data_IF_077066890390
#
_entry.id   IF_077066890390
#
_cell.length_a   1.000
_cell.length_b   1.000
_cell.length_c   1.000
_cell.angle_alpha   90.00
_cell.angle_beta   90.00
_cell.angle_gamma   90.00
#
_symmetry.space_group_name_H-M   'P 1'
#
loop_
_entity.id
_entity.type
_entity.pdbx_description
1 polymer ?
#
# COMPACT_ATOMS: atom_id res chain seq x y z
N UNK A 1 37.70 23.76 19.73
CA UNK A 1 36.61 23.87 18.60
C UNK A 1 35.43 22.98 18.13
N UNK A 2 35.60 22.10 18.94
CA UNK A 2 34.52 20.80 18.42
C UNK A 2 32.86 20.67 18.64
N UNK A 3 32.64 21.87 19.69
CA UNK A 3 31.41 22.15 20.33
C UNK A 3 30.85 22.83 19.41
N UNK A 4 30.72 23.65 18.58
CA UNK A 4 29.71 24.51 17.82
C UNK A 4 29.65 22.93 16.66
N UNK A 5 30.09 22.12 16.24
CA UNK A 5 29.98 21.70 14.96
C UNK A 5 28.65 20.85 15.20
N UNK A 6 28.33 20.12 16.82
CA UNK A 6 27.13 19.10 17.03
C UNK A 6 25.96 20.10 17.24
N UNK A 7 26.05 21.44 17.56
CA UNK A 7 24.83 22.21 17.62
C UNK A 7 23.71 22.79 16.34
N UNK A 8 24.90 22.64 15.17
CA UNK A 8 24.45 22.94 13.87
C UNK A 8 23.41 21.71 13.51
N UNK A 9 23.49 20.42 13.74
CA UNK A 9 22.93 19.57 13.40
C UNK A 9 21.68 19.16 14.52
N UNK A 10 21.44 19.51 15.12
CA UNK A 10 20.55 19.20 15.97
C UNK A 10 19.76 20.69 15.52
N UNK A 11 20.09 21.49 15.68
CA UNK A 11 19.14 22.99 15.19
C UNK A 11 18.65 22.66 13.27
N UNK A 12 19.32 22.11 13.06
CA UNK A 12 18.71 21.80 12.03
C UNK A 12 17.37 20.65 11.94
N UNK A 13 17.97 19.64 12.59
CA UNK A 13 17.20 18.25 12.67
C UNK A 13 15.40 19.03 13.11
N UNK A 14 15.61 19.74 14.48
CA UNK A 14 14.87 20.40 14.98
C UNK A 14 13.57 21.31 13.90
N UNK A 15 14.63 22.30 13.06
CA UNK A 15 13.98 23.33 12.62
C UNK A 15 13.00 22.28 11.42
N UNK A 16 13.19 21.47 10.78
CA UNK A 16 12.55 20.28 9.82
C UNK A 16 11.40 19.60 10.53
N UNK A 17 11.61 19.34 11.78
CA UNK A 17 10.58 19.03 12.48
C UNK A 17 9.20 19.63 13.39
N UNK A 18 9.84 21.07 13.31
CA UNK A 18 8.70 22.29 13.74
C UNK A 18 8.15 22.39 12.40
N UNK A 19 8.56 22.51 11.46
CA UNK A 19 8.38 22.92 9.92
C UNK A 19 8.74 22.00 8.49
N UNK A 20 8.41 20.91 8.16
CA UNK A 20 8.31 19.92 7.40
C UNK A 20 8.50 20.53 5.84
N UNK A 21 9.84 20.87 5.11
CA UNK A 21 9.41 21.58 3.91
C UNK A 21 8.77 20.52 3.27
N UNK A 22 7.94 21.14 2.48
CA UNK A 22 7.19 20.78 1.13
C UNK A 22 7.87 19.85 0.58
N UNK A 23 7.52 18.59 0.17
CA UNK A 23 8.45 17.45 -0.32
C UNK A 23 8.88 17.96 -1.48
N UNK A 24 8.01 18.42 -2.25
CA UNK A 24 8.75 18.91 -4.04
C UNK A 24 9.77 20.27 -3.81
N UNK A 25 9.80 20.43 -2.48
CA UNK A 25 10.78 21.29 -2.57
C UNK A 25 12.03 20.96 -2.32
N UNK A 26 12.06 19.50 -1.90
CA UNK A 26 13.92 18.95 -1.43
C UNK A 26 14.01 17.74 -2.25
N UNK A 27 13.04 17.82 -3.49
CA UNK A 27 13.73 16.95 -4.60
C UNK A 27 14.32 17.98 -5.54
N UNK A 28 14.05 19.26 -5.23
CA UNK A 28 14.44 20.31 -6.01
C UNK A 28 16.14 20.39 -6.12
N UNK A 29 16.42 19.80 -4.78
CA UNK A 29 17.95 20.04 -4.23
C UNK A 29 18.78 18.97 -4.59
N UNK A 30 18.36 18.17 -5.13
CA UNK A 30 18.68 16.36 -5.29
C UNK A 30 18.80 15.63 -4.24
N UNK A 31 18.16 15.58 -3.02
CA UNK A 31 17.92 14.72 -2.47
C UNK A 31 16.76 13.76 -2.36
N UNK A 32 17.21 12.57 -2.69
CA UNK A 32 16.11 11.62 -2.76
C UNK A 32 15.58 11.22 -1.28
N UNK A 33 14.76 11.85 -0.71
CA UNK A 33 14.03 11.28 0.65
C UNK A 33 13.25 10.33 0.51
N UNK A 34 12.34 9.78 -0.60
CA UNK A 34 11.75 9.09 -0.50
C UNK A 34 12.17 7.42 -0.02
N UNK A 35 13.29 7.42 0.49
CA UNK A 35 14.40 6.20 1.23
C UNK A 35 13.59 6.41 2.63
N UNK A 36 13.42 8.20 2.91
CA UNK A 36 12.88 7.62 4.23
C UNK A 36 11.92 7.74 4.62
N UNK A 37 11.25 8.04 3.91
CA UNK A 37 9.33 7.63 4.24
C UNK A 37 8.88 7.40 3.69
N UNK A 38 7.80 5.89 3.78
CA UNK A 38 7.53 4.79 3.54
C UNK A 38 6.73 5.15 2.25
N UNK A 39 7.18 4.62 0.94
CA UNK A 39 6.05 4.85 -0.38
C UNK A 39 4.26 4.22 -0.49
N UNK A 40 3.70 4.60 -0.79
CA UNK A 40 1.78 4.46 -0.04
C UNK A 40 1.68 3.00 -1.46
N UNK A 41 1.36 2.29 -0.64
CA UNK A 41 1.56 0.83 -1.70
C UNK A 41 0.00 1.69 -2.59
N UNK A 42 0.31 0.83 -3.61
CA UNK A 42 -0.47 1.47 -4.90
C UNK A 42 -0.85 -0.63 -5.48
N UNK A 43 -2.08 -0.46 -5.68
CA UNK A 43 -2.71 -1.54 -6.95
C UNK A 43 -2.05 -1.95 -7.86
N UNK A 44 -1.43 -0.76 -8.78
CA UNK A 44 -0.16 -1.32 -9.61
C UNK A 44 0.87 -1.86 -9.24
N UNK A 45 1.52 -1.31 -8.58
CA UNK A 45 2.77 -2.02 -7.66
C UNK A 45 2.27 -3.36 -7.11
N UNK A 46 1.52 -3.81 -6.40
CA UNK A 46 1.25 -4.87 -5.97
C UNK A 46 0.94 -5.97 -6.93
N UNK A 47 0.52 -5.71 -8.01
CA UNK A 47 -0.29 -6.17 -9.23
C UNK A 47 1.07 -6.29 -9.78
N UNK A 48 2.58 -4.97 -10.25
CA UNK A 48 3.46 -5.71 -11.00
C UNK A 48 4.21 -6.95 -10.10
N UNK A 49 4.53 -5.97 -9.08
CA UNK A 49 5.02 -7.38 -8.26
C UNK A 49 4.53 -8.70 -7.80
N UNK A 50 3.64 -9.26 -8.14
CA UNK A 50 2.56 -10.13 -8.14
C UNK A 50 2.86 -10.85 -9.39
N UNK A 51 3.22 -9.97 -10.88
CA UNK A 51 3.17 -10.29 -11.75
C UNK A 51 4.75 -10.74 -12.24
N UNK A 52 5.67 -10.31 -11.30
CA UNK A 52 7.27 -10.56 -11.44
C UNK A 52 7.43 -12.49 -10.90
N UNK A 53 6.77 -12.26 -10.01
CA UNK A 53 6.72 -13.80 -9.04
C UNK A 53 5.88 -14.65 -10.00
N UNK A 54 4.98 -14.37 -10.78
CA UNK A 54 3.75 -15.60 -11.66
C UNK A 54 5.31 -15.41 -12.92
N UNK A 55 5.92 -14.06 -13.49
CA UNK A 55 6.96 -14.72 -14.67
C UNK A 55 7.68 -15.73 -14.23
N UNK A 56 8.51 -15.40 -12.91
CA UNK A 56 9.43 -16.70 -12.92
C UNK A 56 9.21 -18.12 -12.73
N UNK A 57 7.85 -18.12 -12.19
CA UNK A 57 7.01 -19.38 -12.44
C UNK A 57 6.29 -20.05 -13.12
N UNK A 58 6.72 -19.19 -14.57
CA UNK A 58 6.08 -19.48 -16.17
C UNK A 58 4.42 -19.62 -16.26
N UNK A 59 3.77 -18.61 -15.28
CA UNK A 59 2.49 -18.29 -15.43
C UNK A 59 2.19 -17.29 -15.99
N UNK A 60 0.81 -17.13 -16.62
CA UNK A 60 0.50 -15.85 -17.43
C UNK A 60 0.37 -14.70 -16.32
N UNK A 61 0.74 -13.06 -16.99
CA UNK A 61 0.38 -12.13 -16.03
C UNK A 61 -1.04 -11.78 -15.83
N UNK A 62 -1.24 -11.47 -15.12
CA UNK A 62 -2.71 -10.66 -14.47
C UNK A 62 -2.70 -9.03 -14.93
N UNK A 63 -3.66 -8.69 -15.39
CA UNK A 63 -4.49 -7.66 -15.73
C UNK A 63 -5.51 -6.92 -14.45
N UNK A 64 -4.94 -5.71 -14.40
CA UNK A 64 -6.16 -5.14 -13.63
C UNK A 64 -7.48 -4.91 -14.11
N UNK A 65 -8.67 -4.95 -13.48
CA UNK A 65 -9.53 -4.83 -13.53
C UNK A 65 -10.17 -3.57 -12.66
N UNK A 66 -10.41 -2.68 -13.46
CA UNK A 66 -11.32 -1.51 -12.68
C UNK A 66 -12.37 -2.01 -11.00
N UNK A 67 -13.43 -2.86 -11.70
CA UNK A 67 -14.49 -3.12 -10.93
C UNK A 67 -13.92 -4.28 -9.67
N UNK A 68 -13.21 -4.96 -10.22
CA UNK A 68 -12.20 -5.99 -8.96
C UNK A 68 -11.52 -5.06 -7.94
N UNK A 69 -11.10 -3.86 -9.09
CA UNK A 69 -10.31 -2.88 -7.87
C UNK A 69 -11.12 -2.33 -6.76
N UNK A 70 -12.48 -1.82 -6.98
CA UNK A 70 -13.11 -1.20 -6.38
C UNK A 70 -13.91 -2.00 -5.85
N UNK A 71 -14.21 -3.40 -5.90
CA UNK A 71 -14.57 -4.13 -4.46
C UNK A 71 -13.50 -4.68 -3.78
N UNK A 72 -12.24 -4.83 -3.76
CA UNK A 72 -11.10 -4.82 -3.27
C UNK A 72 -11.25 -4.08 -2.24
N UNK A 73 -11.15 -2.63 -2.41
CA UNK A 73 -11.23 -1.33 -1.85
C UNK A 73 -12.53 -1.06 -0.52
N UNK A 74 -13.33 -1.36 -1.12
CA UNK A 74 -14.63 -1.01 -0.29
C UNK A 74 -14.48 -2.65 0.52
N UNK A 75 -13.81 -3.37 0.49
CA UNK A 75 -13.68 -4.84 1.25
C UNK A 75 -12.69 -4.37 2.23
N UNK A 76 -11.37 -3.98 1.98
CA UNK A 76 -10.78 -3.23 3.00
C UNK A 76 -10.75 -2.52 3.79
N UNK A 77 -12.14 -1.51 2.94
CA UNK A 77 -12.57 -0.28 4.12
C UNK A 77 -13.34 -1.32 5.00
N UNK A 78 -13.97 -1.99 4.94
CA UNK A 78 -15.12 -2.55 5.22
C UNK A 78 -14.90 -3.04 6.72
N UNK A 79 -13.39 -4.33 6.16
CA UNK A 79 -12.86 -4.80 7.76
C UNK A 79 -11.90 -3.60 8.47
N UNK A 80 -11.96 -2.18 7.64
CA UNK A 80 -11.00 -1.64 8.93
C UNK A 80 -12.32 -1.04 9.49
N UNK A 81 -13.69 -0.66 9.35
CA UNK A 81 -14.17 -0.07 9.94
C UNK A 81 -14.91 -0.71 10.65
N UNK A 82 -15.02 -2.18 10.53
CA UNK A 82 -16.32 -3.13 11.37
C UNK A 82 -14.92 -3.70 12.09
N UNK A 83 -13.73 -3.25 12.16
CA UNK A 83 -12.60 -3.73 13.27
C UNK A 83 -12.52 -5.06 12.93
N UNK A 84 -12.51 -5.73 12.14
CA UNK A 84 -12.64 -7.16 11.56
C UNK A 84 -11.25 -7.98 10.38
N UNK A 85 -10.68 -9.17 10.77
CA UNK A 85 -9.44 -9.06 9.42
C UNK A 85 -10.21 -10.94 9.35
N UNK A 86 -10.67 -11.03 8.23
CA UNK A 86 -11.14 -12.31 7.77
C UNK A 86 -11.63 -12.29 6.75
N UNK A 87 -11.84 -13.14 5.51
CA UNK A 87 -12.42 -13.72 4.59
C UNK A 87 -14.19 -12.75 4.06
N UNK A 88 -14.45 -13.55 5.58
CA UNK A 88 -16.15 -13.26 5.71
C UNK A 88 -16.17 -11.92 6.44
N UNK A 89 -17.27 -11.58 6.36
CA UNK A 89 -17.70 -10.16 7.74
C UNK A 89 -18.29 -11.22 8.78
N UNK A 90 -18.03 -11.02 10.00
CA UNK A 90 -18.48 -12.24 10.93
C UNK A 90 -20.09 -11.69 11.23
N UNK A 91 -20.46 -10.16 10.97
CA UNK A 91 -21.97 -10.04 11.16
C UNK A 91 -22.94 -10.75 9.85
N UNK A 92 -22.39 -10.18 9.09
CA UNK A 92 -23.19 -10.42 7.60
C UNK A 92 -23.06 -12.09 6.70
N UNK A 93 -21.90 -12.09 7.26
CA UNK A 93 -21.30 -13.87 6.23
C UNK A 93 -21.02 -13.62 5.00
N UNK A 94 -20.99 -12.05 4.80
CA UNK A 94 -20.60 -11.67 3.33
C UNK A 94 -19.01 -12.24 2.76
N UNK A 95 -18.64 -12.81 1.56
CA UNK A 95 -17.36 -12.94 1.38
C UNK A 95 -16.87 -12.62 0.07
N UNK A 96 -15.73 -12.86 -0.11
CA UNK A 96 -15.10 -12.50 -1.35
C UNK A 96 -15.58 -12.47 -2.85
N UNK A 97 -16.79 -13.57 -2.76
CA UNK A 97 -17.93 -13.20 -3.75
C UNK A 97 -18.87 -13.11 -3.82
N UNK A 98 -19.41 -12.41 -2.90
CA UNK A 98 -20.58 -11.52 -2.85
C UNK A 98 -20.11 -10.53 -2.81
N UNK A 99 -19.13 -9.65 -2.30
CA UNK A 99 -18.37 -8.68 -2.96
C UNK A 99 -18.55 -8.29 -4.54
N UNK A 100 -17.93 -9.13 -5.07
CA UNK A 100 -17.68 -8.81 -6.87
C UNK A 100 -18.76 -8.83 -7.36
N UNK A 101 -19.52 -9.62 -6.49
CA UNK A 101 -20.76 -9.80 -7.83
C UNK A 101 -22.02 -8.76 -6.91
N UNK A 102 -21.77 -8.22 -5.87
CA UNK A 102 -22.58 -6.97 -5.64
C UNK A 102 -22.06 -5.79 -6.26
N UNK A 103 -20.61 -5.59 -7.00
CA UNK A 103 -20.60 -5.09 -7.89
C UNK A 103 -20.95 -5.11 -9.49
N UNK A 104 -21.70 -6.38 -9.84
CA UNK A 104 -21.97 -6.63 -11.13
C UNK A 104 -20.72 -7.44 -11.62
N UNK A 105 -19.71 -8.38 -11.32
CA UNK A 105 -18.68 -8.65 -11.54
C UNK A 105 -18.87 -10.44 -11.62
N UNK A 106 -19.19 -11.22 -12.38
CA UNK A 106 -19.14 -12.67 -12.49
C UNK A 106 -18.04 -13.24 -12.83
N UNK A 107 -17.33 -13.92 -12.22
CA UNK A 107 -16.42 -14.96 -12.35
C UNK A 107 -16.64 -15.93 -12.10
N UNK A 108 -15.72 -16.39 -13.02
CA UNK A 108 -15.53 -18.39 -13.59
C UNK A 108 -14.61 -19.11 -11.66
N UNK A 109 -14.10 -18.62 -11.27
CA UNK A 109 -13.21 -19.15 -10.24
C UNK A 109 -12.54 -17.37 -9.86
N UNK A 110 -12.95 -17.25 -8.08
CA UNK A 110 -12.51 -16.30 -7.52
C UNK A 110 -11.61 -16.84 -6.15
N UNK A 111 -10.53 -16.25 -6.06
CA UNK A 111 -10.15 -16.29 -4.71
C UNK A 111 -9.45 -14.82 -4.11
N UNK A 112 -9.20 -14.75 -2.47
CA UNK A 112 -9.05 -13.37 -1.91
C UNK A 112 -7.48 -13.57 -1.20
N UNK A 113 -6.81 -12.32 -1.71
CA UNK A 113 -5.46 -12.53 -0.05
C UNK A 113 -5.74 -11.23 0.09
N UNK A 114 -5.45 -11.53 1.75
CA UNK A 114 -5.79 -10.09 3.04
C UNK A 114 -4.56 -9.92 3.46
N UNK A 115 -4.12 -8.83 3.31
CA UNK A 115 -3.20 -8.32 3.87
C UNK A 115 -3.28 -7.25 5.28
N UNK A 116 -2.62 -7.25 6.71
CA UNK A 116 -2.86 -5.60 7.40
C UNK A 116 -1.20 -5.68 8.05
N UNK A 117 -0.85 -4.74 8.35
CA UNK A 117 0.27 -4.31 8.47
C UNK A 117 0.38 -2.97 8.10
N UNK A 118 1.69 -2.90 8.86
CA UNK A 118 2.62 -1.66 8.22
C UNK A 118 3.78 -2.13 7.36
N UNK A 119 3.38 -2.17 6.13
CA UNK A 119 4.65 -2.48 5.28
C UNK A 119 5.20 -2.01 4.08
N UNK A 120 6.96 -1.99 4.57
CA UNK A 120 7.49 -0.61 3.68
C UNK A 120 7.81 -0.67 1.82
N UNK A 121 6.92 -1.77 1.51
CA UNK A 121 6.76 -1.81 0.27
C UNK A 121 6.04 -2.57 -0.44
N UNK A 122 5.38 -2.15 -1.41
CA UNK A 122 4.78 -3.24 -2.07
C UNK A 122 5.38 -4.32 -2.69
N UNK A 123 6.81 -4.54 -2.94
CA UNK A 123 6.94 -5.62 -2.60
C UNK A 123 7.20 -6.52 -1.18
N UNK A 124 7.26 -5.58 -0.47
CA UNK A 124 7.12 -6.68 1.21
C UNK A 124 5.57 -6.88 1.16
N UNK A 125 4.74 -6.16 0.60
CA UNK A 125 3.47 -6.87 1.02
C UNK A 125 3.13 -8.37 -0.29
N UNK A 126 3.95 -8.42 -1.39
CA UNK A 126 3.68 -10.01 -1.86
C UNK A 126 4.46 -10.89 -1.68
#
# INVERSE_FOLDING_TARGET
MHRLFLLIVLAGALLLWLNPPDPERLERWGLDLSAFFPKPLTAEEVVRYTNEFRSVHGLPPLTINPVLSAAAQARALDMKTHRYFAHHNPDTGEGPVEAIESVGYVAKVSAENIAKGNWRSDQALV
#
